data_IF_399500691353
#
_entry.id   IF_399500691353
#
_cell.length_a   1.000
_cell.length_b   1.000
_cell.length_c   1.000
_cell.angle_alpha   90.00
_cell.angle_beta   90.00
_cell.angle_gamma   90.00
#
_symmetry.space_group_name_H-M   'P 1'
#
loop_
_entity.id
_entity.type
_entity.pdbx_description
1 polymer ?
#
# COMPACT_ATOMS: atom_id res chain seq x y z
N UNK A 1 4.36 -47.84 -26.43
CA UNK A 1 4.75 -47.11 -24.70
C UNK A 1 4.30 -45.14 -25.01
N UNK A 2 3.67 -44.40 -24.74
CA UNK A 2 3.48 -43.45 -24.48
C UNK A 2 4.57 -42.50 -23.95
N UNK A 3 5.42 -41.96 -25.00
CA UNK A 3 6.40 -40.91 -24.23
C UNK A 3 6.21 -40.32 -23.01
N UNK A 4 6.51 -40.00 -21.49
CA UNK A 4 6.04 -39.36 -20.56
C UNK A 4 6.55 -38.44 -20.69
N UNK A 5 5.46 -37.49 -21.34
CA UNK A 5 6.05 -36.18 -20.82
C UNK A 5 6.31 -35.39 -19.96
N UNK A 6 7.15 -35.49 -19.38
CA UNK A 6 8.11 -35.05 -17.77
C UNK A 6 7.44 -33.59 -17.90
N UNK A 7 8.03 -32.54 -19.49
CA UNK A 7 8.30 -31.33 -19.37
C UNK A 7 6.71 -30.58 -19.00
N UNK A 8 5.88 -31.55 -19.09
CA UNK A 8 4.22 -30.61 -19.83
C UNK A 8 3.78 -31.09 -18.43
N UNK A 9 4.14 -32.20 -17.63
CA UNK A 9 3.57 -32.59 -16.24
C UNK A 9 4.06 -31.27 -15.43
N UNK A 10 5.56 -30.98 -15.03
CA UNK A 10 6.40 -30.26 -14.02
C UNK A 10 5.53 -28.59 -14.88
N UNK A 11 5.48 -28.39 -15.80
CA UNK A 11 4.84 -27.25 -16.10
C UNK A 11 3.11 -26.84 -15.36
N UNK A 12 2.68 -27.78 -16.08
CA UNK A 12 1.33 -27.40 -15.45
C UNK A 12 1.46 -27.69 -13.68
N UNK A 13 2.11 -28.36 -12.96
CA UNK A 13 1.88 -28.43 -11.66
C UNK A 13 2.64 -27.27 -11.02
N UNK A 14 3.62 -26.83 -11.77
CA UNK A 14 3.80 -25.08 -10.92
C UNK A 14 2.96 -24.42 -11.22
N UNK A 15 2.19 -24.45 -12.37
CA UNK A 15 1.00 -23.21 -12.67
C UNK A 15 -0.17 -23.66 -12.04
N UNK A 16 -0.22 -24.67 -11.40
CA UNK A 16 -1.13 -25.01 -10.33
C UNK A 16 -0.89 -24.84 -9.06
N UNK A 17 0.06 -24.69 -8.65
CA UNK A 17 0.80 -24.54 -7.12
C UNK A 17 0.84 -23.26 -7.02
N UNK A 18 1.29 -22.58 -8.00
CA UNK A 18 1.24 -20.78 -8.53
C UNK A 18 0.13 -20.15 -8.03
N UNK A 19 -1.40 -20.24 -8.71
CA UNK A 19 -2.69 -20.56 -8.72
C UNK A 19 -2.81 -20.21 -6.79
N UNK A 20 -2.48 -21.80 -7.03
CA UNK A 20 -3.06 -22.30 -4.96
C UNK A 20 -2.65 -21.22 -4.58
N UNK A 21 -1.41 -21.36 -4.05
CA UNK A 21 -0.09 -20.09 -3.34
C UNK A 21 -1.10 -18.47 -3.70
N UNK A 22 -1.28 -18.27 -4.69
CA UNK A 22 -1.72 -16.97 -4.88
C UNK A 22 -3.50 -16.37 -4.18
N UNK A 23 -4.56 -17.74 -4.79
CA UNK A 23 -5.39 -18.11 -4.09
C UNK A 23 -5.43 -17.81 -2.76
N UNK A 24 -4.72 -18.55 -1.87
CA UNK A 24 -4.06 -18.77 -0.38
C UNK A 24 -3.92 -17.46 0.35
N UNK A 25 -3.15 -16.58 -0.22
CA UNK A 25 -2.74 -15.27 -0.14
C UNK A 25 -4.04 -14.43 -0.12
N UNK A 26 -4.75 -14.27 -0.98
CA UNK A 26 -5.62 -13.43 -1.46
C UNK A 26 -6.83 -13.79 -0.32
N UNK A 27 -7.43 -14.68 0.35
CA UNK A 27 -8.34 -15.63 0.87
C UNK A 27 -7.81 -14.73 2.52
N UNK A 28 -6.02 -15.37 2.99
CA UNK A 28 -6.15 -15.14 4.21
C UNK A 28 -5.77 -13.52 4.32
N UNK A 29 -5.84 -12.63 3.32
CA UNK A 29 -6.02 -11.28 3.31
C UNK A 29 -7.32 -10.55 3.72
N UNK A 30 -8.25 -11.49 3.19
CA UNK A 30 -9.63 -11.20 3.77
C UNK A 30 -9.77 -11.55 4.84
N UNK A 31 -9.74 -12.47 5.39
CA UNK A 31 -10.19 -13.30 7.08
C UNK A 31 -10.09 -11.61 8.06
N UNK A 32 -11.15 -11.64 8.57
CA UNK A 32 -11.37 -10.45 9.53
C UNK A 32 -10.54 -11.22 10.67
N UNK A 33 -10.10 -12.55 10.96
CA UNK A 33 -9.82 -13.13 12.24
C UNK A 33 -8.40 -12.84 12.06
N UNK A 34 -7.67 -12.83 11.11
CA UNK A 34 -6.06 -12.61 11.03
C UNK A 34 -5.86 -11.35 10.95
N UNK A 35 -4.53 -11.29 11.85
CA UNK A 35 -3.56 -9.90 11.90
C UNK A 35 -2.36 -9.89 11.43
N UNK A 36 -2.13 -10.80 10.97
CA UNK A 36 -0.69 -10.91 10.03
C UNK A 36 -1.10 -10.76 8.44
N UNK A 37 -2.13 -9.81 7.74
CA UNK A 37 -2.31 -10.00 6.91
C UNK A 37 -1.63 -9.89 5.84
N UNK A 38 -0.77 -8.42 5.58
CA UNK A 38 0.30 -8.05 4.36
C UNK A 38 1.74 -9.51 4.68
N UNK A 39 1.83 -9.66 5.59
CA UNK A 39 3.01 -10.31 5.95
C UNK A 39 2.55 -11.81 4.56
N UNK A 40 1.47 -12.66 5.13
CA UNK A 40 1.17 -13.46 5.07
C UNK A 40 0.76 -13.81 3.43
N UNK A 41 -0.14 -12.79 2.83
CA UNK A 41 -0.01 -12.20 1.24
C UNK A 41 1.50 -12.35 0.53
N UNK A 42 1.86 -11.30 1.39
CA UNK A 42 3.47 -11.11 0.47
C UNK A 42 4.10 -12.51 0.67
N UNK A 43 4.20 -13.08 1.72
CA UNK A 43 4.80 -14.22 1.37
C UNK A 43 4.66 -15.62 0.51
N UNK A 44 2.78 -16.03 0.50
CA UNK A 44 2.57 -16.69 -0.34
C UNK A 44 2.57 -15.86 -1.42
N UNK A 45 1.79 -14.58 -1.95
CA UNK A 45 2.36 -13.95 -3.20
C UNK A 45 3.50 -14.20 -4.20
N UNK A 46 4.74 -13.82 -3.40
CA UNK A 46 6.51 -14.34 -3.73
C UNK A 46 6.18 -15.79 -4.35
N UNK A 47 5.80 -16.69 -3.59
CA UNK A 47 6.38 -17.85 -3.44
C UNK A 47 5.19 -17.99 -5.73
N UNK A 48 4.19 -17.74 -5.58
CA UNK A 48 3.23 -17.64 -6.18
C UNK A 48 3.74 -16.97 -7.83
N UNK A 49 4.28 -15.95 -7.46
CA UNK A 49 4.95 -15.51 -8.70
C UNK A 49 6.11 -16.29 -9.20
N UNK A 50 6.74 -16.76 -8.18
CA UNK A 50 8.01 -17.14 -8.20
C UNK A 50 7.66 -18.74 -9.41
N UNK A 51 7.24 -19.67 -8.41
CA UNK A 51 6.09 -21.13 -9.82
C UNK A 51 5.92 -20.16 -10.45
N UNK A 52 5.22 -19.33 -10.88
CA UNK A 52 4.58 -18.48 -11.95
C UNK A 52 5.42 -18.54 -13.32
N UNK A 53 6.83 -17.85 -13.29
CA UNK A 53 8.19 -17.78 -13.43
C UNK A 53 8.73 -18.46 -14.08
N UNK A 54 8.84 -19.90 -12.81
CA UNK A 54 10.04 -20.85 -13.19
C UNK A 54 9.37 -21.61 -13.84
N UNK A 55 7.54 -21.57 -14.29
CA UNK A 55 6.86 -22.49 -15.13
C UNK A 55 6.98 -21.85 -16.99
N UNK A 56 7.04 -20.63 -16.89
CA UNK A 56 7.27 -19.66 -18.22
C UNK A 56 8.43 -19.94 -18.60
N UNK A 57 10.05 -19.89 -17.79
CA UNK A 57 11.03 -20.01 -17.75
C UNK A 57 11.26 -21.56 -18.48
N UNK A 58 10.77 -22.42 -17.99
CA UNK A 58 10.98 -23.73 -18.40
C UNK A 58 10.23 -23.55 -19.91
N UNK A 59 9.42 -22.80 -20.41
CA UNK A 59 8.18 -23.02 -21.11
C UNK A 59 9.21 -22.23 -22.64
N UNK A 60 9.85 -21.72 -22.36
CA UNK A 60 11.23 -20.82 -23.16
C UNK A 60 12.83 -21.87 -22.86
N UNK A 61 12.92 -22.86 -22.68
CA UNK A 61 13.87 -23.19 -22.32
C UNK A 61 14.84 -22.39 -21.62
N UNK A 62 14.70 -21.32 -20.76
CA UNK A 62 15.17 -20.77 -20.20
C UNK A 62 15.82 -21.72 -18.57
N UNK A 63 16.92 -21.81 -18.18
CA UNK A 63 17.92 -22.70 -17.22
C UNK A 63 17.83 -21.61 -15.67
N UNK A 64 16.56 -21.64 -15.06
CA UNK A 64 16.70 -21.00 -14.06
C UNK A 64 17.33 -21.52 -12.49
N UNK A 65 18.35 -22.28 -12.78
CA UNK A 65 19.18 -23.15 -11.86
C UNK A 65 20.07 -22.37 -11.59
N UNK A 66 20.78 -22.31 -10.05
CA UNK A 66 21.88 -21.87 -10.08
C UNK A 66 22.90 -22.58 -10.58
N UNK A 67 23.94 -21.87 -11.04
CA UNK A 67 25.19 -22.64 -11.82
C UNK A 67 26.23 -21.47 -11.68
N UNK A 68 27.60 -21.83 -11.77
CA UNK A 68 29.14 -21.73 -11.98
C UNK A 68 29.50 -22.11 -13.43
N UNK A 69 30.17 -21.31 -14.45
CA UNK A 69 30.18 -21.99 -15.42
C UNK A 69 32.31 -21.78 -15.20
N UNK A 70 32.42 -22.90 -15.42
CA UNK A 70 33.69 -23.24 -15.50
C UNK A 70 34.33 -24.15 -16.64
N UNK A 71 35.15 -23.25 -17.57
CA UNK A 71 35.24 -23.27 -19.34
C UNK A 71 33.84 -23.68 -19.70
N UNK A 72 33.48 -24.59 -20.18
CA UNK A 72 32.33 -24.83 -21.08
C UNK A 72 31.23 -26.11 -20.19
N UNK A 73 32.03 -26.31 -19.08
CA UNK A 73 31.26 -26.84 -18.19
C UNK A 73 30.50 -26.34 -17.14
N UNK A 74 29.00 -26.24 -17.06
CA UNK A 74 28.13 -25.80 -15.97
C UNK A 74 28.24 -26.89 -14.54
N UNK A 75 28.48 -26.09 -13.69
CA UNK A 75 28.61 -26.66 -12.31
C UNK A 75 27.39 -25.89 -11.41
N UNK A 76 26.85 -26.94 -11.07
CA UNK A 76 25.04 -26.36 -10.60
C UNK A 76 25.65 -26.48 -8.52
N UNK A 77 24.64 -25.34 -8.45
CA UNK A 77 24.53 -25.30 -6.52
C UNK A 77 23.37 -26.75 -6.24
N UNK A 78 23.66 -27.10 -5.11
CA UNK A 78 22.99 -27.62 -4.39
C UNK A 78 22.41 -27.09 -3.67
N UNK A 79 21.43 -27.71 -2.40
CA UNK A 79 21.14 -27.46 -1.18
C UNK A 79 21.84 -28.34 -0.26
N UNK A 80 22.02 -28.47 1.03
CA UNK A 80 22.57 -29.22 1.85
C UNK A 80 22.27 -30.99 1.50
N UNK A 81 20.57 -31.16 1.01
CA UNK A 81 20.53 -32.54 0.89
C UNK A 81 20.72 -32.68 -0.44
N UNK A 82 20.99 -32.17 -1.35
CA UNK A 82 21.65 -32.07 -2.87
C UNK A 82 20.80 -32.06 -3.79
N UNK A 83 19.62 -31.66 -3.34
CA UNK A 83 18.59 -30.76 -4.88
C UNK A 83 19.34 -29.38 -5.08
N UNK A 84 18.68 -29.36 -6.62
CA UNK A 84 19.02 -28.34 -7.15
C UNK A 84 18.82 -26.96 -6.78
N UNK A 85 19.76 -25.92 -6.54
CA UNK A 85 18.99 -24.47 -5.99
C UNK A 85 18.55 -23.66 -7.23
N UNK A 86 17.17 -23.28 -7.24
CA UNK A 86 16.73 -22.78 -8.34
C UNK A 86 16.76 -20.90 -7.96
N UNK A 87 16.56 -20.65 -9.31
CA UNK A 87 16.14 -19.11 -8.42
C UNK A 87 14.76 -18.90 -7.70
N UNK A 88 15.40 -17.29 -7.00
CA UNK A 88 14.53 -16.94 -5.75
C UNK A 88 13.44 -15.70 -7.03
N UNK A 89 12.60 -15.33 -6.19
CA UNK A 89 11.93 -14.33 -7.14
C UNK A 89 12.90 -12.73 -7.82
N UNK A 90 13.65 -12.84 -6.99
CA UNK A 90 14.48 -11.36 -7.27
C UNK A 90 14.99 -11.79 -8.54
N UNK A 91 15.58 -13.02 -8.43
CA UNK A 91 16.46 -13.32 -9.42
C UNK A 91 15.82 -13.36 -10.59
N UNK A 92 14.88 -14.10 -10.82
CA UNK A 92 14.00 -14.15 -12.10
C UNK A 92 13.57 -12.68 -12.37
N UNK A 93 12.40 -11.93 -11.93
CA UNK A 93 12.62 -10.31 -12.51
C UNK A 93 14.14 -10.22 -13.11
N UNK A 94 15.19 -10.21 -12.15
CA UNK A 94 16.50 -9.36 -13.04
C UNK A 94 16.99 -10.21 -14.50
N UNK A 95 16.47 -11.31 -14.92
CA UNK A 95 16.46 -11.60 -15.68
C UNK A 95 16.32 -11.18 -17.26
N UNK A 96 16.88 -11.21 -18.37
CA UNK A 96 16.55 -10.54 -19.71
C UNK A 96 15.36 -10.97 -20.06
N UNK A 97 15.31 -12.49 -19.77
CA UNK A 97 13.85 -13.44 -20.57
C UNK A 97 13.01 -12.84 -19.63
N UNK A 98 12.42 -12.24 -18.50
CA UNK A 98 11.95 -11.89 -17.85
C UNK A 98 10.40 -11.01 -18.91
N UNK A 99 9.07 -11.98 -18.25
CA UNK A 99 7.89 -11.41 -19.42
C UNK A 99 7.37 -10.47 -18.59
N UNK A 100 7.76 -9.44 -17.92
CA UNK A 100 6.58 -8.39 -16.80
C UNK A 100 7.21 -7.18 -17.35
N UNK A 101 6.37 -6.53 -17.67
CA UNK A 101 6.23 -4.92 -17.77
C UNK A 101 7.11 -4.31 -16.15
N UNK A 102 7.85 -3.31 -16.73
CA UNK A 102 8.33 -2.46 -16.05
C UNK A 102 8.01 -2.48 -14.41
N UNK A 103 6.51 -1.94 -14.36
CA UNK A 103 5.99 -1.49 -13.33
C UNK A 103 5.33 -2.76 -12.50
N UNK A 104 4.94 -3.52 -12.89
CA UNK A 104 4.78 -4.72 -12.43
C UNK A 104 5.65 -5.43 -11.66
N UNK A 105 7.20 -5.61 -12.74
CA UNK A 105 8.37 -5.44 -12.09
C UNK A 105 9.06 -4.80 -10.53
N UNK A 106 8.63 -3.56 -10.50
CA UNK A 106 8.83 -2.54 -9.51
C UNK A 106 7.75 -2.62 -7.99
N UNK A 107 6.59 -3.23 -8.85
CA UNK A 107 5.21 -3.56 -7.61
C UNK A 107 6.45 -5.03 -6.76
N UNK A 108 6.65 -5.70 -7.43
CA UNK A 108 6.98 -7.23 -6.79
C UNK A 108 8.42 -7.12 -6.12
N UNK A 109 9.44 -6.13 -6.87
CA UNK A 109 10.48 -5.99 -5.86
C UNK A 109 10.15 -4.83 -4.66
N UNK A 110 9.00 -3.89 -4.74
CA UNK A 110 8.60 -3.00 -3.43
C UNK A 110 8.36 -4.74 -2.81
N UNK A 111 7.43 -5.31 -2.85
CA UNK A 111 6.93 -6.17 -2.07
C UNK A 111 7.77 -6.87 -1.47
N UNK A 112 8.75 -7.59 -2.02
CA UNK A 112 10.50 -8.20 -1.95
C UNK A 112 10.68 -7.73 -0.44
N UNK A 113 11.46 -6.12 -0.78
CA UNK A 113 11.90 -5.24 -0.04
C UNK A 113 10.96 -4.88 1.14
N UNK A 114 9.88 -5.02 1.29
CA UNK A 114 9.11 -4.76 2.35
C UNK A 114 9.00 -6.57 3.22
N UNK A 115 8.93 -7.65 2.59
CA UNK A 115 9.45 -8.61 3.47
C UNK A 115 10.24 -8.84 3.95
N UNK A 116 11.56 -8.35 3.16
CA UNK A 116 12.91 -8.21 4.60
C UNK A 116 12.81 -7.31 5.65
N UNK A 117 12.15 -6.10 4.98
CA UNK A 117 11.91 -5.02 6.44
C UNK A 117 11.04 -5.55 7.27
N UNK A 118 9.96 -6.18 6.54
CA UNK A 118 8.97 -7.08 8.40
C UNK A 118 9.60 -8.34 8.92
N UNK A 119 10.53 -9.00 8.08
CA UNK A 119 11.11 -10.24 8.58
C UNK A 119 11.94 -9.82 10.16
N UNK A 120 12.39 -9.02 10.00
CA UNK A 120 13.91 -8.02 10.45
C UNK A 120 12.69 -7.21 11.93
N UNK A 121 11.19 -7.20 11.94
CA UNK A 121 10.62 -5.99 12.50
C UNK A 121 9.57 -6.61 13.00
N UNK A 122 9.49 -7.03 14.33
CA UNK A 122 7.90 -7.13 14.45
C UNK A 122 6.87 -5.78 14.61
N UNK A 123 6.44 -5.93 12.85
CA UNK A 123 5.59 -4.57 12.93
C UNK A 123 4.20 -4.63 12.90
N UNK A 124 2.93 -3.96 14.06
CA UNK A 124 1.77 -4.06 13.72
C UNK A 124 1.32 -2.85 12.48
N UNK A 125 0.49 -3.31 12.28
CA UNK A 125 -0.66 -2.48 10.66
C UNK A 125 -0.11 -1.98 9.88
N UNK A 126 0.60 -2.76 9.19
CA UNK A 126 1.43 -2.33 7.52
C UNK A 126 0.16 -2.73 6.55
N UNK A 127 -0.99 -3.30 6.35
CA UNK A 127 -2.19 -2.97 5.80
C UNK A 127 -2.52 -2.73 4.57
N UNK A 128 -2.62 -1.20 5.54
CA UNK A 128 -3.56 0.09 5.49
C UNK A 128 -2.58 0.76 4.27
N UNK A 129 -1.20 0.71 3.96
CA UNK A 129 -0.33 1.32 3.52
C UNK A 129 0.03 1.01 2.39
N UNK A 130 -0.07 -0.90 2.42
CA UNK A 130 0.37 -1.26 1.39
C UNK A 130 -1.06 -2.43 0.53
N UNK A 131 -2.19 -2.06 0.95
CA UNK A 131 -3.23 -2.19 0.33
C UNK A 131 -3.46 -2.31 -1.40
N UNK A 132 -3.18 -1.21 -1.82
CA UNK A 132 -3.43 -0.52 -3.13
C UNK A 132 -1.74 -1.60 -3.57
N UNK A 133 -0.85 -1.56 -3.18
CA UNK A 133 0.25 -2.70 -3.91
C UNK A 133 -0.21 -4.19 -3.80
N UNK A 134 -0.85 -4.40 -2.64
CA UNK A 134 -1.11 -5.67 -2.92
C UNK A 134 -2.26 -6.25 -3.54
N UNK A 135 -2.91 -5.34 -3.98
CA UNK A 135 -4.05 -5.50 -4.81
C UNK A 135 -3.67 -5.64 -6.23
N UNK A 136 -2.49 -4.42 -7.17
CA UNK A 136 -1.91 -4.33 -7.62
C UNK A 136 -0.95 -5.67 -7.93
N UNK A 137 -0.80 -6.05 -6.87
CA UNK A 137 0.09 -7.59 -7.52
C UNK A 137 -0.46 -8.90 -7.18
N UNK A 138 -1.75 -8.52 -7.11
CA UNK A 138 -2.90 -9.88 -7.51
C UNK A 138 -3.64 -9.81 -8.70
N UNK A 139 -3.76 -8.67 -9.33
CA UNK A 139 -4.40 -8.17 -10.33
C UNK A 139 -3.32 -8.33 -11.50
N UNK A 140 -2.42 -8.24 -11.48
CA UNK A 140 -0.84 -8.53 -12.15
C UNK A 140 -0.83 -10.21 -12.54
N UNK A 141 -1.68 -10.36 -11.15
CA UNK A 141 -0.68 -11.80 -11.26
C UNK A 141 -1.81 -12.62 -12.57
N UNK A 142 -2.99 -12.12 -11.98
CA UNK A 142 -4.35 -13.08 -12.73
C UNK A 142 -3.90 -12.36 -14.62
N UNK A 143 -3.62 -11.21 -14.44
CA UNK A 143 -3.72 -10.48 -15.95
C UNK A 143 -2.28 -11.90 -16.51
N UNK A 144 -1.01 -12.09 -15.61
CA UNK A 144 0.02 -12.53 -16.51
C UNK A 144 -0.26 -14.18 -16.16
N UNK A 145 -1.01 -14.67 -15.60
CA UNK A 145 -1.02 -16.26 -15.72
C UNK A 145 -2.11 -16.38 -16.98
N UNK A 146 -3.29 -15.50 -17.45
CA UNK A 146 -3.78 -15.99 -18.53
C UNK A 146 -3.19 -15.30 -19.39
N UNK A 147 -2.11 -14.10 -19.48
CA UNK A 147 -1.46 -14.03 -20.59
C UNK A 147 -0.34 -15.59 -21.04
N UNK A 148 0.24 -15.81 -20.09
CA UNK A 148 1.07 -16.73 -20.04
C UNK A 148 1.25 -18.17 -20.42
N UNK A 149 0.08 -18.65 -20.03
CA UNK A 149 -1.09 -20.10 -19.80
C UNK A 149 -2.52 -20.67 -19.85
N UNK A 150 -3.00 -19.26 -20.54
CA UNK A 150 -4.33 -19.31 -21.45
C UNK A 150 -5.26 -18.56 -20.19
N UNK A 151 -6.64 -18.71 -20.41
CA UNK A 151 -7.76 -18.25 -19.53
C UNK A 151 -8.43 -19.48 -18.74
N UNK A 152 -7.95 -20.44 -19.19
CA UNK A 152 -8.20 -21.61 -18.41
C UNK A 152 -7.90 -21.29 -16.65
N UNK A 153 -6.67 -20.44 -16.66
CA UNK A 153 -6.21 -20.46 -15.17
C UNK A 153 -6.36 -19.00 -14.86
N UNK A 154 -7.52 -18.73 -15.62
CA UNK A 154 -8.06 -17.11 -14.46
C UNK A 154 -8.64 -17.31 -13.38
N UNK A 155 -8.25 -16.65 -12.62
CA UNK A 155 -8.75 -16.54 -10.71
C UNK A 155 -9.68 -15.37 -10.69
N UNK A 156 -9.88 -14.21 -11.39
CA UNK A 156 -10.66 -13.68 -11.21
C UNK A 156 -12.39 -14.04 -11.02
N UNK A 157 -12.45 -15.07 -11.10
CA UNK A 157 -14.05 -15.88 -10.88
C UNK A 157 -13.83 -16.91 -9.50
N UNK A 158 -12.87 -16.61 -9.25
CA UNK A 158 -12.50 -17.38 -7.83
C UNK A 158 -12.93 -16.50 -6.21
N UNK A 159 -12.96 -14.93 -6.43
CA UNK A 159 -13.20 -14.43 -5.63
C UNK A 159 -14.23 -13.31 -5.62
N UNK A 160 -15.69 -13.78 -5.51
CA UNK A 160 -16.58 -13.10 -5.41
C UNK A 160 -16.47 -12.31 -4.29
N UNK A 161 -16.27 -10.39 -4.12
CA UNK A 161 -16.89 -9.81 -3.04
C UNK A 161 -16.38 -10.26 -1.70
N UNK A 162 -16.27 -9.23 -0.87
CA UNK A 162 -15.70 -9.24 0.45
C UNK A 162 -17.00 -8.64 0.69
N UNK A 163 -18.26 -9.43 1.73
CA UNK A 163 -19.33 -8.15 2.21
C UNK A 163 -18.29 -7.64 3.19
N UNK A 164 -18.86 -6.71 3.68
CA UNK A 164 -18.19 -5.43 4.45
C UNK A 164 -19.37 -4.99 5.59
N UNK A 165 -18.81 -5.47 6.62
CA UNK A 165 -19.65 -5.19 7.80
C UNK A 165 -19.92 -3.60 8.37
N UNK A 166 -19.20 -2.30 7.69
CA UNK A 166 -19.98 -1.01 7.94
C UNK A 166 -19.18 -0.49 6.84
N UNK A 167 -20.07 1.07 6.55
CA UNK A 167 -20.06 1.78 5.18
C UNK A 167 -18.23 2.49 6.43
N UNK A 168 -17.48 2.73 5.09
CA UNK A 168 -16.33 3.87 5.28
C UNK A 168 -17.27 5.15 6.09
N UNK A 169 -16.91 5.17 7.47
CA UNK A 169 -17.51 6.09 8.31
C UNK A 169 -16.23 7.19 8.27
N UNK A 170 -16.37 8.38 8.42
CA UNK A 170 -14.95 9.15 8.96
C UNK A 170 -14.49 9.27 9.99
N UNK A 171 -15.11 8.57 11.27
CA UNK A 171 -14.31 8.16 12.02
C UNK A 171 -13.00 6.68 11.72
N UNK A 172 -13.27 6.36 10.73
CA UNK A 172 -12.15 5.48 10.06
C UNK A 172 -11.12 6.00 9.26
N UNK A 173 -11.49 7.73 8.78
CA UNK A 173 -10.54 8.35 8.47
C UNK A 173 -9.50 8.80 9.80
N UNK A 174 -9.70 9.39 10.84
CA UNK A 174 -8.69 9.63 11.31
C UNK A 174 -7.79 8.87 12.39
N UNK A 175 -8.36 7.38 12.09
CA UNK A 175 -7.15 6.28 12.24
C UNK A 175 -6.17 5.93 11.07
N UNK A 176 -6.48 6.15 9.59
CA UNK A 176 -5.94 6.18 8.48
C UNK A 176 -5.21 7.55 8.41
N UNK A 177 -5.49 8.46 9.05
CA UNK A 177 -4.52 10.02 8.89
C UNK A 177 -3.81 9.87 10.34
N UNK A 178 -3.61 9.63 11.23
CA UNK A 178 -3.03 9.82 12.38
C UNK A 178 -2.06 8.62 12.46
N UNK A 179 -1.55 7.85 11.85
CA UNK A 179 -0.87 6.42 11.89
C UNK A 179 0.21 6.88 12.80
N UNK A 180 0.59 7.23 13.88
CA UNK A 180 1.88 7.14 14.85
C UNK A 180 2.35 5.71 15.06
N UNK A 181 1.55 4.66 14.86
CA UNK A 181 2.56 3.66 15.12
C UNK A 181 2.97 2.59 14.05
N UNK A 182 3.08 3.26 12.86
CA UNK A 182 3.91 2.13 11.59
C UNK A 182 5.49 2.64 12.47
N UNK A 183 6.02 1.85 12.46
CA UNK A 183 7.96 1.90 13.27
C UNK A 183 8.58 2.99 11.90
N UNK A 184 9.58 3.34 12.24
CA UNK A 184 10.11 4.73 11.47
C UNK A 184 10.44 3.82 10.03
N UNK A 185 11.09 2.79 10.09
CA UNK A 185 11.64 2.36 9.30
C UNK A 185 10.78 1.85 7.40
N UNK A 186 9.75 0.81 7.89
CA UNK A 186 8.72 0.50 6.47
C UNK A 186 8.64 2.09 5.85
N UNK A 187 8.21 2.99 6.47
CA UNK A 187 7.76 4.37 5.95
C UNK A 187 8.51 4.85 5.31
N UNK A 188 9.84 4.87 6.06
CA UNK A 188 11.34 5.67 5.57
C UNK A 188 11.39 4.39 3.90
N UNK A 189 11.19 3.24 3.97
CA UNK A 189 11.45 2.26 2.79
C UNK A 189 10.48 2.94 1.88
N UNK A 190 9.46 3.02 2.40
CA UNK A 190 8.25 3.25 1.62
C UNK A 190 8.59 4.86 0.52
N UNK A 191 9.31 6.05 1.17
CA UNK A 191 9.73 7.33 1.17
C UNK A 191 10.72 7.03 -0.20
N UNK A 192 11.39 6.51 0.29
CA UNK A 192 13.02 6.10 -0.33
C UNK A 192 13.06 5.25 -1.64
N UNK A 193 11.78 4.60 -1.69
CA UNK A 193 11.71 3.36 -2.54
C UNK A 193 10.56 4.55 -3.76
N UNK A 194 9.98 5.21 -3.15
CA UNK A 194 9.15 6.00 -3.92
C UNK A 194 9.75 7.40 -4.52
N UNK A 195 10.80 7.86 -3.69
CA UNK A 195 11.11 9.12 -4.15
C UNK A 195 12.34 8.88 -5.47
N UNK A 196 12.55 7.46 -5.89
CA UNK A 196 13.75 7.26 -6.78
C UNK A 196 12.44 6.66 -8.21
N UNK A 197 11.30 6.81 -8.17
CA UNK A 197 10.26 6.36 -9.52
C UNK A 197 10.20 7.78 -10.10
N UNK A 198 9.76 7.24 -11.31
CA UNK A 198 9.12 8.75 -12.26
C UNK A 198 7.75 8.95 -11.95
N UNK A 199 6.87 10.06 -12.37
CA UNK A 199 5.66 10.14 -12.24
C UNK A 199 4.74 9.36 -12.93
N UNK A 200 5.15 8.99 -14.07
CA UNK A 200 4.64 7.86 -14.28
C UNK A 200 4.28 6.32 -14.12
N UNK A 201 5.47 5.75 -13.37
CA UNK A 201 5.43 4.69 -12.33
C UNK A 201 4.96 4.99 -11.03
N UNK A 202 4.46 5.57 -10.54
CA UNK A 202 3.58 6.23 -9.35
C UNK A 202 1.98 5.79 -9.77
N UNK A 203 2.14 6.99 -11.11
CA UNK A 203 0.57 6.81 -11.43
C UNK A 203 -0.05 5.28 -11.79
N UNK A 204 1.00 4.99 -12.59
CA UNK A 204 0.56 3.34 -12.98
C UNK A 204 -0.59 2.60 -11.78
N UNK A 205 -1.48 2.14 -12.61
CA UNK A 205 -2.36 1.32 -12.11
C UNK A 205 -1.65 -0.77 -11.88
N UNK A 206 -0.78 -0.50 -12.63
CA UNK A 206 0.03 -1.79 -12.81
C UNK A 206 0.92 -1.70 -11.22
N UNK A 207 1.56 -0.53 -10.80
CA UNK A 207 2.43 -0.33 -9.57
C UNK A 207 1.56 -0.22 -8.23
N UNK A 208 0.48 0.64 -8.54
CA UNK A 208 -0.53 0.66 -7.30
C UNK A 208 -2.04 0.86 -7.44
N UNK A 209 -2.56 -0.21 -7.36
CA UNK A 209 -4.16 -0.35 -8.08
C UNK A 209 -5.34 1.05 -6.79
N UNK A 210 -5.77 1.87 -7.08
CA UNK A 210 -6.60 2.58 -6.57
C UNK A 210 -8.07 2.60 -7.07
N UNK A 211 -8.56 2.88 -5.65
CA UNK A 211 -10.28 2.48 -5.62
C UNK A 211 -11.01 3.87 -5.00
N UNK A 212 -11.76 4.12 -5.92
CA UNK A 212 -12.72 5.29 -5.17
C UNK A 212 -14.13 4.89 -4.95
N UNK A 213 -14.78 4.37 -3.79
CA UNK A 213 -16.02 4.74 -3.52
C UNK A 213 -16.90 6.06 -3.44
N UNK A 214 -17.53 5.61 -3.96
CA UNK A 214 -18.30 6.89 -4.23
C UNK A 214 -19.93 6.44 -3.64
N UNK A 215 -20.87 6.75 -2.51
CA UNK A 215 -22.00 6.52 -2.21
C UNK A 215 -22.85 7.28 -3.55
N UNK A 216 -23.49 6.33 -4.21
CA UNK A 216 -24.53 6.66 -5.02
C UNK A 216 -25.91 6.46 -4.33
N UNK A 217 -26.90 7.24 -4.39
CA UNK A 217 -28.50 7.15 -4.44
C UNK A 217 -28.98 6.61 -5.41
N UNK A 218 -29.63 5.60 -5.41
CA UNK A 218 -30.53 4.67 -6.60
C UNK A 218 -30.88 6.01 -7.11
N UNK A 219 -31.04 6.09 -8.20
CA UNK A 219 -32.20 7.66 -8.95
C UNK A 219 -33.25 6.75 -9.84
N UNK A 220 -32.91 5.52 -9.89
CA UNK A 220 -34.27 4.68 -10.91
C UNK A 220 -34.75 3.41 -10.01
N UNK A 221 -36.13 3.09 -10.30
CA UNK A 221 -36.37 1.40 -9.68
C UNK A 221 -35.49 0.78 -10.58
N UNK A 222 -34.97 -0.28 -9.60
CA UNK A 222 -34.13 -1.25 -9.97
C UNK A 222 -32.71 -1.08 -9.76
N UNK A 223 -32.00 0.40 -9.71
CA UNK A 223 -31.03 0.42 -9.42
C UNK A 223 -30.23 0.09 -8.01
N UNK A 224 -31.69 0.23 -6.67
CA UNK A 224 -31.45 0.07 -5.46
C UNK A 224 -30.55 -1.54 -4.89
N UNK A 225 -31.11 -2.80 -5.81
CA UNK A 225 -30.18 -3.88 -6.27
C UNK A 225 -28.96 -3.95 -6.59
N UNK A 226 -28.30 -2.93 -7.27
CA UNK A 226 -26.57 -3.00 -7.71
C UNK A 226 -25.93 -2.57 -6.65
N UNK A 227 -25.15 -2.82 -5.91
CA UNK A 227 -23.88 -2.74 -4.96
C UNK A 227 -22.95 -2.06 -5.34
N UNK A 228 -22.33 -1.89 -6.44
CA UNK A 228 -21.28 -1.48 -7.37
C UNK A 228 -21.88 -0.84 -8.79
N UNK A 229 -21.41 0.57 -9.31
CA UNK A 229 -21.40 0.54 -10.25
C UNK A 229 -19.62 1.09 -10.47
N UNK A 230 -19.36 0.23 -12.11
CA UNK A 230 -18.00 0.51 -12.69
C UNK A 230 -17.89 1.72 -13.23
N UNK A 231 -16.53 2.64 -13.21
CA UNK A 231 -16.46 4.04 -13.75
C UNK A 231 -15.16 3.77 -14.57
N UNK A 232 -15.53 3.83 -15.86
CA UNK A 232 -13.94 3.88 -16.42
C UNK A 232 -13.07 5.31 -15.74
N UNK A 233 -11.59 4.85 -15.73
CA UNK A 233 -10.92 6.15 -15.37
C UNK A 233 -10.23 7.46 -16.05
N UNK A 234 -10.84 6.84 -17.57
CA UNK A 234 -10.53 7.88 -19.04
C UNK A 234 -12.07 8.89 -18.93
N UNK A 235 -13.45 8.42 -18.46
CA UNK A 235 -14.45 8.96 -18.48
C UNK A 235 -14.57 10.21 -18.39
N UNK A 236 -15.28 11.17 -18.90
CA UNK A 236 -15.85 12.45 -18.34
C UNK A 236 -16.07 12.53 -16.82
N UNK A 237 -16.99 11.46 -16.33
CA UNK A 237 -17.47 11.31 -15.20
C UNK A 237 -16.69 10.80 -13.74
N UNK A 238 -15.36 10.01 -14.43
CA UNK A 238 -14.08 10.18 -13.47
C UNK A 238 -13.21 11.39 -13.20
N UNK A 239 -13.06 11.97 -14.46
CA UNK A 239 -12.63 13.28 -14.54
C UNK A 239 -13.16 14.61 -13.49
N UNK A 240 -14.32 14.33 -13.60
CA UNK A 240 -15.33 15.08 -13.01
C UNK A 240 -15.16 14.51 -11.08
N UNK A 241 -15.26 13.42 -10.97
CA UNK A 241 -14.53 12.68 -9.64
C UNK A 241 -13.89 12.74 -9.36
N UNK A 242 -11.97 13.46 -9.61
CA UNK A 242 -10.99 13.26 -9.66
C UNK A 242 -10.71 14.60 -9.24
N UNK A 243 -11.34 16.06 -10.23
CA UNK A 243 -11.74 17.43 -10.03
C UNK A 243 -12.51 17.96 -8.35
N UNK A 244 -13.28 16.92 -8.32
CA UNK A 244 -14.02 16.96 -6.86
C UNK A 244 -13.82 16.98 -5.84
N UNK A 245 -12.73 15.65 -6.12
CA UNK A 245 -11.71 15.36 -5.02
C UNK A 245 -10.50 15.99 -4.45
N UNK A 246 -10.01 16.63 -5.69
CA UNK A 246 -9.06 17.67 -5.69
C UNK A 246 -9.56 18.90 -5.07
N UNK A 247 -10.94 19.06 -5.26
CA UNK A 247 -11.57 20.59 -4.59
C UNK A 247 -12.12 19.88 -2.92
N UNK A 248 -12.43 18.84 -2.58
CA UNK A 248 -12.10 18.52 -1.49
C UNK A 248 -10.63 18.31 -0.34
N UNK A 249 -9.62 17.90 -1.36
CA UNK A 249 -8.21 18.06 -0.99
C UNK A 249 -7.90 19.72 -0.89
N UNK A 250 -8.67 20.61 -1.04
CA UNK A 250 -8.46 21.46 -1.40
C UNK A 250 -9.77 22.42 -0.73
N UNK A 251 -10.47 21.87 0.41
CA UNK A 251 -11.45 22.53 1.23
C UNK A 251 -10.75 23.07 2.19
N UNK A 252 -10.46 24.48 1.99
CA UNK A 252 -9.69 25.44 2.80
C UNK A 252 -9.28 24.99 4.15
N UNK A 253 -8.26 24.18 4.81
CA UNK A 253 -7.78 23.55 5.91
C UNK A 253 -8.25 24.58 6.70
N UNK A 254 -9.37 24.51 8.23
CA UNK A 254 -9.78 25.68 9.10
C UNK A 254 -7.94 25.98 9.61
N UNK A 255 -8.70 26.95 9.60
CA UNK A 255 -7.19 28.37 9.30
C UNK A 255 -7.90 28.94 11.44
N UNK A 256 -6.65 29.05 12.23
CA UNK A 256 -6.98 30.15 13.30
C UNK A 256 -5.98 31.14 13.79
N UNK A 257 -6.74 31.74 13.95
CA UNK A 257 -5.20 33.28 14.40
C UNK A 257 -4.95 32.87 15.99
N UNK A 258 -3.94 33.19 16.53
CA UNK A 258 -3.53 33.20 17.54
C UNK A 258 -4.28 33.11 18.32
N UNK A 259 -5.15 34.31 18.37
CA UNK A 259 -6.24 34.78 19.71
C UNK A 259 -7.28 33.66 19.30
N UNK A 260 -7.83 33.40 18.50
CA UNK A 260 -8.44 32.29 18.32
C UNK A 260 -8.46 31.00 19.25
N UNK A 261 -7.06 30.46 19.36
CA UNK A 261 -6.21 29.26 19.92
C UNK A 261 -6.70 29.69 21.48
N UNK A 262 -6.08 31.08 21.46
CA UNK A 262 -5.99 31.39 23.10
C UNK A 262 -7.52 31.57 23.73
N UNK A 263 -8.51 32.04 22.94
CA UNK A 263 -9.63 32.04 23.41
C UNK A 263 -10.49 30.63 23.84
N UNK A 264 -10.69 29.56 22.60
CA UNK A 264 -10.49 28.53 22.75
C UNK A 264 -9.61 27.25 23.84
N UNK A 265 -8.47 27.67 23.89
CA UNK A 265 -8.16 27.36 25.52
C UNK A 265 -8.50 27.90 26.55
N UNK A 266 -9.28 28.86 26.81
CA UNK A 266 -9.91 29.34 27.85
C UNK A 266 -10.98 29.30 27.99
N UNK A 267 -11.64 28.61 27.10
CA UNK A 267 -12.95 28.17 27.04
C UNK A 267 -12.60 26.62 27.84
N UNK A 268 -11.94 25.56 26.81
CA UNK A 268 -11.41 24.81 27.93
C UNK A 268 -11.04 24.58 29.33
N UNK A 269 -11.14 25.99 30.03
CA UNK A 269 -10.82 25.93 31.04
C UNK A 269 -9.28 26.41 31.82
N UNK A 270 -8.27 26.61 31.20
CA UNK A 270 -6.93 27.66 30.78
C UNK A 270 -7.11 28.69 30.90
N UNK A 271 -7.66 29.63 31.63
CA UNK A 271 -7.60 30.90 31.91
C UNK A 271 -5.91 31.62 31.88
N UNK A 272 -5.37 31.03 32.54
CA UNK A 272 -4.12 31.88 32.67
C UNK A 272 -3.32 31.50 31.20
N UNK A 273 -3.66 30.83 29.53
CA UNK A 273 -2.78 30.98 29.48
C UNK A 273 -3.15 32.26 27.96
N UNK A 274 -2.45 32.57 27.49
CA UNK A 274 -1.70 33.94 27.06
C UNK A 274 -1.40 33.99 26.14
N UNK A 275 -1.43 35.34 25.04
CA UNK A 275 -0.68 35.08 24.32
C UNK A 275 0.87 35.32 24.08
N UNK A 276 1.24 35.68 25.09
CA UNK A 276 2.46 35.97 25.48
C UNK A 276 3.26 34.22 25.43
N UNK A 277 2.05 33.74 25.89
CA UNK A 277 2.57 32.09 26.70
C UNK A 277 2.61 31.25 24.94
N UNK A 278 1.46 31.84 24.09
CA UNK A 278 1.32 31.20 22.78
C UNK A 278 2.74 31.33 22.07
N UNK A 279 2.86 32.82 22.40
CA UNK A 279 4.33 32.92 21.63
C UNK A 279 5.38 32.45 22.02
N UNK A 280 5.99 32.33 23.03
CA UNK A 280 7.07 31.45 23.67
C UNK A 280 6.44 29.83 23.44
N UNK A 281 5.42 29.93 23.15
CA UNK A 281 5.09 28.03 22.52
C UNK A 281 5.79 27.68 21.22
N UNK A 282 5.10 28.50 20.30
CA UNK A 282 5.60 27.96 19.06
C UNK A 282 7.19 28.83 18.94
N UNK A 283 7.77 29.56 19.61
CA UNK A 283 9.07 29.75 18.98
C UNK A 283 10.00 28.80 20.29
N UNK A 284 9.25 27.91 20.94
CA UNK A 284 10.16 27.13 21.52
C UNK A 284 10.31 26.04 20.57
N UNK A 285 8.98 25.75 20.06
CA UNK A 285 8.87 24.62 18.98
C UNK A 285 9.06 24.93 17.64
N UNK A 286 9.84 26.12 17.25
CA UNK A 286 10.39 26.27 15.64
C UNK A 286 8.88 25.98 14.76
N UNK A 287 7.44 26.49 15.63
CA UNK A 287 5.80 25.72 14.85
C UNK A 287 5.92 26.83 13.64
N UNK A 288 6.54 27.86 13.19
CA UNK A 288 6.37 27.90 11.99
C UNK A 288 7.19 27.91 10.91
N UNK A 289 8.23 26.53 10.95
CA UNK A 289 8.76 25.95 10.13
C UNK A 289 8.05 24.82 9.28
N UNK A 290 7.71 25.14 8.01
CA UNK A 290 7.32 25.03 6.79
C UNK A 290 7.04 22.91 7.33
N UNK A 291 7.97 22.48 7.59
CA UNK A 291 8.35 21.29 7.54
C UNK A 291 7.74 20.66 8.27
N UNK A 292 6.74 21.08 9.79
CA UNK A 292 5.70 20.33 10.73
C UNK A 292 4.49 20.69 10.10
N UNK A 293 4.39 21.38 9.09
CA UNK A 293 2.70 22.11 8.78
C UNK A 293 1.92 22.09 9.55
N UNK A 294 1.81 23.20 10.43
CA UNK A 294 1.54 23.51 11.55
C UNK A 294 0.34 25.00 11.08
N UNK A 295 1.12 25.48 9.90
CA UNK A 295 0.20 26.72 9.35
C UNK A 295 1.00 27.14 8.62
N UNK A 296 0.07 28.10 8.00
CA UNK A 296 0.68 29.08 6.37
C UNK A 296 0.75 30.73 7.09
N UNK A 297 1.59 30.99 6.04
CA UNK A 297 1.27 32.79 5.80
C UNK A 297 0.56 32.83 4.70
N UNK A 298 -0.68 33.89 5.01
CA UNK A 298 -1.59 34.47 4.30
C UNK A 298 -1.17 35.81 3.84
N UNK A 299 -1.09 36.57 3.36
CA UNK A 299 -0.45 37.64 2.93
C UNK A 299 0.20 37.88 4.13
N UNK A 300 -0.19 39.03 5.44
CA UNK A 300 1.05 39.48 6.06
C UNK A 300 0.91 38.71 7.75
N UNK A 301 0.03 37.80 7.87
CA UNK A 301 -0.57 36.73 8.84
C UNK A 301 -0.29 35.38 8.60
N UNK A 302 0.22 34.81 10.35
CA UNK A 302 0.31 33.76 10.09
C UNK A 302 -1.22 32.84 10.63
N UNK A 303 -1.63 31.82 9.89
CA UNK A 303 -2.44 31.17 10.64
C UNK A 303 -2.38 29.74 10.85
N UNK A 304 -2.44 29.40 11.61
CA UNK A 304 -2.61 28.36 12.61
C UNK A 304 -3.65 26.99 11.83
N UNK A 305 -2.83 25.73 11.54
CA UNK A 305 -4.21 24.65 11.47
C UNK A 305 -4.20 23.47 12.71
N UNK A 306 -5.45 23.17 12.70
CA UNK A 306 -6.01 22.09 13.29
C UNK A 306 -4.52 21.34 14.23
N UNK A 307 -3.74 20.93 13.39
CA UNK A 307 -2.33 20.29 14.25
C UNK A 307 -1.68 20.60 15.37
N UNK A 308 -1.71 22.21 14.76
CA UNK A 308 -1.29 23.15 16.04
C UNK A 308 -1.75 23.56 16.90
N UNK A 309 -3.22 23.59 17.12
CA UNK A 309 -3.96 23.75 17.58
C UNK A 309 -3.95 22.20 18.78
N UNK A 310 -4.16 21.25 18.54
CA UNK A 310 -3.57 19.73 19.10
C UNK A 310 -2.38 19.86 19.53
N UNK A 311 -1.26 20.14 19.00
CA UNK A 311 -0.29 20.35 20.04
C UNK A 311 -0.16 21.55 21.36
N UNK A 312 -0.95 22.56 21.16
CA UNK A 312 -1.26 23.52 22.40
C UNK A 312 -2.05 22.87 23.40
N UNK A 313 -3.13 22.36 22.81
CA UNK A 313 -3.96 21.23 23.92
C UNK A 313 -2.78 20.33 24.85
N UNK A 314 -1.98 19.62 24.35
CA UNK A 314 -1.12 18.87 24.60
C UNK A 314 -0.18 19.79 25.76
N UNK A 315 -0.08 20.92 25.47
CA UNK A 315 1.40 21.39 25.97
C UNK A 315 0.29 22.22 26.92
N UNK A 316 -0.62 22.62 27.21
CA UNK A 316 -1.94 23.26 27.93
C UNK A 316 -2.23 21.75 29.18
N UNK A 317 -2.61 20.87 29.08
CA UNK A 317 -2.73 19.67 29.61
C UNK A 317 -1.47 19.03 30.46
N UNK A 318 -0.17 19.14 29.98
CA UNK A 318 0.62 19.11 30.61
C UNK A 318 0.76 20.20 31.70
N UNK A 319 0.82 21.13 31.38
CA UNK A 319 1.05 22.35 32.53
C UNK A 319 -0.29 22.78 32.90
N UNK A 320 -0.74 21.76 33.08
CA UNK A 320 -2.77 22.25 33.57
C UNK A 320 -2.62 22.74 34.79
N UNK A 321 -1.74 22.91 35.68
CA UNK A 321 -1.19 23.04 37.35
C UNK A 321 -0.68 24.66 37.19
N UNK A 322 -0.14 25.02 36.40
CA UNK A 322 0.25 26.47 35.86
C UNK A 322 -0.83 27.77 35.37
N UNK A 323 -1.29 26.75 34.90
CA UNK A 323 -1.88 27.45 33.71
C UNK A 323 -3.94 27.79 33.71
N UNK A 324 -4.69 26.59 34.98
CA UNK A 324 -5.93 26.78 35.09
C UNK A 324 -5.71 27.88 36.32
N UNK A 325 -7.21 28.45 36.63
CA UNK A 325 -7.29 28.91 37.70
C UNK A 325 -7.35 27.79 39.00
N UNK A 326 -6.75 28.35 40.28
CA UNK A 326 -7.31 26.85 41.03
C UNK A 326 -9.04 27.20 41.10
#
# INVERSE_FOLDING_TARGET
MARKRRVKSVKTELVKKAREAMLAAVQLYNNPQVTFKAEAFITLAVIGWTYMLHAYYRSIDVDYRYYRTAGKKKTYDKTKYGAYKHWELERCLNDAACPLDSETTTNLRFLIGVRHEIEHQMTDRIDEYLSAKLQACAINFDYYMCKLFGNKYNLSKELSLAIQFSPLSPDQRENLQDNLHITSNVKNFVVDFENVLSEEALRSSRYAYRVLFVPISAKRPGQADQVVEFVKSDSPLAEGLEKTYAVIKETEKRKYLPGEIVKLMKEKGYDKFSINKHTELWKSRDAKNPKFSYGVLVANTWYWYETWFREVEKHCAAHAVDLKSK
#
